data_IF_826858512749
#
_entry.id   IF_826858512749
#
_cell.length_a   1.000
_cell.length_b   1.000
_cell.length_c   1.000
_cell.angle_alpha   90.00
_cell.angle_beta   90.00
_cell.angle_gamma   90.00
#
_symmetry.space_group_name_H-M   'P 1'
#
loop_
_entity.id
_entity.type
_entity.pdbx_description
1 polymer ?
#
# COMPACT_ATOMS: atom_id res chain seq x y z
N UNK A 1 -4.35 12.52 -11.81
CA UNK A 1 -3.50 11.90 -11.22
C UNK A 1 -2.03 10.89 -11.85
N UNK A 2 -1.14 10.72 -11.29
CA UNK A 2 0.21 10.34 -12.07
C UNK A 2 0.47 8.83 -11.35
N UNK A 3 1.04 8.05 -12.10
CA UNK A 3 1.87 7.01 -11.53
C UNK A 3 3.20 7.39 -11.19
N UNK A 4 4.18 6.27 -10.47
CA UNK A 4 5.11 7.10 -10.00
C UNK A 4 5.96 7.33 -11.08
N UNK A 5 5.65 6.36 -13.06
CA UNK A 5 6.15 6.75 -13.85
C UNK A 5 6.44 7.95 -14.46
N UNK A 6 5.13 8.20 -14.12
CA UNK A 6 4.53 9.94 -15.04
C UNK A 6 5.25 10.73 -14.29
N UNK A 7 5.35 10.83 -12.45
CA UNK A 7 6.20 11.39 -12.28
C UNK A 7 7.36 12.02 -12.57
N UNK A 8 8.23 10.60 -12.86
CA UNK A 8 9.77 10.96 -13.00
C UNK A 8 10.01 10.71 -14.77
N UNK A 9 9.06 10.82 -15.86
CA UNK A 9 9.38 11.12 -16.82
C UNK A 9 8.28 11.68 -17.63
N UNK A 10 7.32 12.54 -17.20
CA UNK A 10 6.24 13.11 -17.37
C UNK A 10 5.06 12.02 -17.78
N UNK A 11 4.00 12.61 -17.52
CA UNK A 11 2.78 11.82 -18.28
C UNK A 11 1.57 12.37 -19.11
N UNK A 12 0.32 11.98 -19.92
CA UNK A 12 -0.30 13.04 -20.42
C UNK A 12 -1.70 13.00 -18.87
N UNK A 13 -2.44 13.88 -19.21
CA UNK A 13 -3.45 13.98 -18.07
C UNK A 13 -4.24 13.43 -18.33
N UNK A 14 -5.10 12.50 -17.50
CA UNK A 14 -6.44 11.66 -18.26
C UNK A 14 -5.76 10.12 -18.30
N UNK A 15 -4.17 9.62 -17.98
CA UNK A 15 -4.03 8.33 -18.72
C UNK A 15 -4.50 7.32 -17.72
N UNK A 16 -4.64 7.69 -16.31
CA UNK A 16 -5.01 6.38 -15.24
C UNK A 16 -7.22 6.40 -15.63
N UNK A 17 -7.15 7.52 -16.10
CA UNK A 17 -8.97 7.64 -16.08
C UNK A 17 -9.06 7.07 -17.74
N UNK A 18 -8.51 6.67 -18.28
CA UNK A 18 -8.50 5.84 -20.06
C UNK A 18 -10.20 5.20 -20.42
N UNK A 19 -11.09 5.59 -19.63
CA UNK A 19 -12.15 5.34 -20.10
C UNK A 19 -13.13 6.58 -19.68
N UNK A 20 -13.18 7.38 -19.76
CA UNK A 20 -14.02 8.54 -19.68
C UNK A 20 -13.62 9.99 -20.51
N UNK A 21 -13.65 9.92 -21.78
CA UNK A 21 -12.96 10.65 -22.39
C UNK A 21 -14.08 12.22 -21.80
N UNK A 22 -15.35 12.07 -21.50
CA UNK A 22 -15.98 13.20 -21.08
C UNK A 22 -15.70 13.72 -19.87
N UNK A 23 -15.21 13.06 -19.26
CA UNK A 23 -14.73 13.82 -17.46
C UNK A 23 -13.22 14.77 -17.84
N UNK A 24 -12.46 14.01 -18.53
CA UNK A 24 -11.37 14.96 -19.41
C UNK A 24 -11.62 16.35 -19.94
N UNK A 25 -12.78 15.99 -21.08
CA UNK A 25 -13.01 17.53 -21.67
C UNK A 25 -13.78 18.04 -20.44
N UNK A 26 -14.46 17.77 -19.74
CA UNK A 26 -15.22 18.54 -18.46
C UNK A 26 -14.65 19.74 -17.63
N UNK A 27 -12.92 19.54 -17.78
CA UNK A 27 -11.85 19.44 -16.72
C UNK A 27 -11.01 20.56 -17.49
N UNK A 28 -10.87 20.73 -18.90
CA UNK A 28 -10.33 21.15 -19.32
C UNK A 28 -8.76 21.32 -19.87
N UNK A 29 -8.05 20.39 -18.99
CA UNK A 29 -6.71 20.37 -18.95
C UNK A 29 -6.60 19.19 -20.02
N UNK A 30 -5.64 19.33 -20.93
CA UNK A 30 -5.10 18.38 -21.90
C UNK A 30 -3.41 18.95 -21.80
N UNK A 31 -2.63 17.65 -22.04
CA UNK A 31 -0.85 17.94 -22.46
C UNK A 31 -0.31 16.67 -21.59
N UNK A 32 0.91 16.97 -21.75
CA UNK A 32 1.70 16.17 -20.77
C UNK A 32 2.22 17.04 -19.68
N UNK A 33 2.30 16.65 -18.71
CA UNK A 33 3.21 16.85 -17.59
C UNK A 33 4.24 16.37 -17.04
N UNK A 34 5.17 17.34 -17.11
CA UNK A 34 6.74 16.59 -16.23
C UNK A 34 6.81 17.20 -15.11
N UNK A 35 5.92 16.48 -13.88
CA UNK A 35 5.57 16.99 -12.35
C UNK A 35 7.04 17.48 -11.80
N UNK A 36 7.89 16.62 -12.00
CA UNK A 36 9.06 16.75 -11.18
C UNK A 36 9.83 18.34 -11.63
N UNK A 37 9.79 18.43 -13.24
CA UNK A 37 10.11 19.82 -13.70
C UNK A 37 9.05 21.12 -13.70
N UNK A 38 7.90 20.81 -13.06
CA UNK A 38 6.95 22.09 -12.43
C UNK A 38 7.33 22.20 -11.15
N UNK A 39 7.56 21.07 -10.46
CA UNK A 39 7.62 21.69 -8.55
C UNK A 39 9.08 22.30 -8.89
N UNK A 40 10.41 21.81 -9.89
CA UNK A 40 11.59 22.53 -9.46
C UNK A 40 11.65 24.05 -10.26
N UNK A 41 10.69 24.08 -11.15
CA UNK A 41 10.26 25.68 -11.67
C UNK A 41 9.52 26.40 -11.14
N UNK A 42 8.77 25.90 -9.93
CA UNK A 42 7.56 26.77 -9.32
C UNK A 42 8.29 27.12 -7.54
N UNK A 43 9.47 26.34 -7.46
CA UNK A 43 10.18 26.51 -6.18
C UNK A 43 11.60 27.34 -6.77
N UNK A 44 12.24 27.45 -7.89
CA UNK A 44 13.61 27.76 -8.48
C UNK A 44 13.19 29.55 -8.12
N UNK A 45 14.18 29.75 -7.79
CA UNK A 45 14.53 31.59 -7.23
C UNK A 45 13.24 31.97 -6.03
N UNK A 46 12.38 31.17 -5.26
CA UNK A 46 12.09 31.69 -4.00
C UNK A 46 12.65 31.17 -2.79
N UNK A 47 12.97 32.35 -1.74
CA UNK A 47 13.73 31.93 -0.63
C UNK A 47 12.67 31.45 0.50
N UNK A 48 11.43 31.28 0.20
CA UNK A 48 10.44 30.77 1.08
C UNK A 48 10.93 29.34 1.10
N UNK A 49 10.31 28.94 2.44
CA UNK A 49 10.61 27.85 2.73
C UNK A 49 9.22 26.50 2.44
N UNK A 50 9.55 25.92 1.73
CA UNK A 50 8.11 25.04 0.51
C UNK A 50 7.87 23.63 1.80
N UNK A 51 6.88 23.12 1.41
CA UNK A 51 6.27 22.26 2.07
C UNK A 51 5.60 21.01 0.60
N UNK A 52 6.83 20.06 0.36
CA UNK A 52 6.04 19.13 -1.00
C UNK A 52 5.43 17.93 -0.12
N UNK A 53 4.41 17.28 -0.62
CA UNK A 53 3.58 16.43 0.01
C UNK A 53 3.64 15.26 -1.36
N UNK A 54 4.12 14.51 -1.12
CA UNK A 54 4.12 13.14 -1.65
C UNK A 54 3.30 12.33 -1.91
N UNK A 55 1.87 12.29 -2.66
CA UNK A 55 0.93 11.69 -2.61
C UNK A 55 0.91 10.71 -4.30
N UNK A 56 1.57 9.80 -4.35
CA UNK A 56 1.89 8.65 -5.73
C UNK A 56 1.93 7.45 -5.07
N UNK A 57 1.37 6.52 -6.62
CA UNK A 57 1.56 5.11 -6.29
C UNK A 57 0.32 4.23 -6.37
N UNK A 58 -0.79 5.23 -5.38
CA UNK A 58 -2.18 4.76 -6.30
C UNK A 58 -2.72 4.39 -7.20
N UNK A 59 -2.14 5.52 -8.43
CA UNK A 59 -2.48 5.31 -9.46
C UNK A 59 -1.92 3.90 -10.41
N UNK A 60 -0.73 3.52 -10.17
CA UNK A 60 0.15 2.34 -10.34
C UNK A 60 -0.25 1.02 -9.97
N UNK A 61 -1.05 1.11 -8.87
CA UNK A 61 -2.10 -0.14 -8.62
C UNK A 61 -3.46 -0.29 -9.26
N UNK A 62 -4.16 0.88 -9.23
CA UNK A 62 -5.33 1.37 -10.27
C UNK A 62 -5.00 0.43 -11.79
N UNK A 63 -4.24 0.71 -11.98
CA UNK A 63 -3.71 0.37 -13.50
C UNK A 63 -3.76 -1.43 -13.64
N UNK A 64 -3.30 -1.58 -12.27
CA UNK A 64 -2.90 -2.79 -12.56
C UNK A 64 -4.15 -3.60 -11.94
N UNK A 65 -5.34 -2.93 -11.52
CA UNK A 65 -6.43 -3.84 -10.70
C UNK A 65 -6.73 -5.30 -11.31
N UNK A 66 -6.85 -5.31 -12.67
CA UNK A 66 -7.50 -6.14 -13.79
C UNK A 66 -6.58 -7.44 -13.61
N UNK A 67 -5.15 -7.23 -12.49
CA UNK A 67 -4.29 -8.33 -12.93
C UNK A 67 -3.90 -8.47 -11.29
N UNK A 68 -4.14 -9.01 -10.45
CA UNK A 68 -3.78 -8.86 -9.00
C UNK A 68 -2.50 -9.50 -8.85
N UNK A 69 -1.89 -10.47 -9.38
CA UNK A 69 -0.94 -10.98 -9.56
C UNK A 69 0.15 -10.39 -9.68
N UNK A 70 0.10 -9.62 -11.47
CA UNK A 70 0.61 -8.32 -11.22
C UNK A 70 0.73 -7.28 -10.56
N UNK A 71 -0.10 -6.82 -9.81
CA UNK A 71 -0.04 -6.07 -8.59
C UNK A 71 1.39 -6.39 -7.79
N UNK A 72 1.34 -7.89 -7.50
CA UNK A 72 2.02 -8.16 -6.44
C UNK A 72 3.91 -7.66 -7.10
N UNK A 73 4.13 -8.22 -8.25
CA UNK A 73 5.15 -8.43 -9.32
C UNK A 73 6.12 -6.60 -9.33
N UNK A 74 4.57 -5.82 -9.60
CA UNK A 74 4.56 -4.30 -9.71
C UNK A 74 5.25 -3.96 -8.37
N UNK A 75 4.97 -4.45 -7.21
CA UNK A 75 5.72 -3.97 -5.70
C UNK A 75 7.42 -3.37 -6.02
N UNK A 76 7.76 -4.28 -6.24
CA UNK A 76 9.35 -3.69 -6.25
C UNK A 76 9.80 -2.82 -7.18
N UNK A 77 9.17 -2.34 -8.38
CA UNK A 77 9.60 -1.27 -9.34
C UNK A 77 8.67 -0.23 -8.91
N UNK A 78 7.93 -0.27 -8.05
CA UNK A 78 7.04 0.82 -7.76
C UNK A 78 8.19 1.40 -6.39
N UNK A 79 8.04 0.66 -5.76
CA UNK A 79 8.98 1.31 -4.46
C UNK A 79 10.44 1.73 -4.85
N UNK A 80 10.99 1.34 -6.06
CA UNK A 80 12.53 1.80 -6.85
C UNK A 80 11.85 3.20 -7.36
N UNK A 81 10.84 3.47 -8.06
CA UNK A 81 10.78 4.29 -8.56
C UNK A 81 9.85 5.54 -7.34
N UNK A 82 9.65 5.11 -6.17
CA UNK A 82 8.81 6.14 -5.30
C UNK A 82 10.05 6.53 -4.18
N UNK A 83 11.23 5.50 -4.36
CA UNK A 83 12.45 5.89 -3.89
C UNK A 83 13.67 7.01 -4.76
N UNK A 84 13.87 7.22 -5.79
CA UNK A 84 13.91 7.79 -7.30
C UNK A 84 13.30 9.22 -6.87
N UNK A 85 12.28 9.19 -6.76
CA UNK A 85 11.10 10.33 -6.68
C UNK A 85 11.55 11.11 -5.47
N UNK A 86 11.59 10.39 -4.42
CA UNK A 86 12.21 11.44 -3.12
C UNK A 86 13.63 11.78 -3.16
N UNK A 87 14.69 10.89 -3.58
CA UNK A 87 15.53 11.07 -4.37
C UNK A 87 15.83 12.76 -4.74
N UNK A 88 15.11 12.50 -5.87
CA UNK A 88 15.10 13.68 -6.76
C UNK A 88 14.19 15.19 -6.18
N UNK A 89 13.42 14.83 -5.11
CA UNK A 89 12.71 16.10 -4.82
C UNK A 89 13.71 16.65 -3.63
N UNK A 90 14.33 15.74 -3.03
CA UNK A 90 15.56 16.49 -1.82
C UNK A 90 16.28 17.30 -2.65
N UNK A 91 16.46 16.54 -3.94
CA UNK A 91 18.21 17.27 -4.35
C UNK A 91 17.78 18.65 -5.43
N UNK A 92 15.90 19.24 -4.93
CA UNK A 92 15.47 20.34 -6.20
C UNK A 92 16.01 21.36 -5.04
N UNK A 93 15.74 21.76 -3.80
CA UNK A 93 16.29 22.45 -2.71
C UNK A 93 16.53 22.34 -1.14
N UNK A 94 17.58 22.81 -0.61
CA UNK A 94 17.34 22.29 0.86
C UNK A 94 16.52 22.88 1.59
N UNK A 95 15.78 23.86 1.39
CA UNK A 95 14.40 24.57 2.14
C UNK A 95 13.12 23.79 1.80
N UNK A 96 13.33 22.70 0.92
CA UNK A 96 11.84 21.69 0.67
C UNK A 96 11.73 21.04 2.06
N UNK A 97 10.70 21.18 2.56
CA UNK A 97 10.32 20.34 3.69
C UNK A 97 9.25 19.22 2.84
N UNK A 98 9.94 17.84 2.81
CA UNK A 98 9.48 16.75 1.99
C UNK A 98 8.67 15.88 2.83
N UNK A 99 6.92 15.64 2.80
CA UNK A 99 6.17 14.64 3.35
C UNK A 99 5.81 13.41 2.81
N UNK A 100 6.10 12.29 2.78
CA UNK A 100 5.10 11.41 2.29
C UNK A 100 3.93 11.03 2.54
N UNK A 101 3.14 10.89 1.28
CA UNK A 101 1.20 10.85 1.75
C UNK A 101 1.34 9.17 1.45
N UNK A 102 0.80 8.37 2.09
CA UNK A 102 0.26 7.07 1.93
C UNK A 102 -0.51 7.17 1.46
N UNK A 103 -1.44 5.81 0.46
CA UNK A 103 -2.81 5.90 -0.21
C UNK A 103 -3.20 5.31 0.87
N UNK A 104 -4.62 5.50 0.96
CA UNK A 104 -5.86 5.06 1.62
C UNK A 104 -6.01 3.48 1.43
N UNK A 105 -6.93 2.66 2.20
CA UNK A 105 -7.35 1.74 1.41
C UNK A 105 -8.47 1.92 1.18
N UNK A 106 -8.79 1.33 -0.10
CA UNK A 106 -10.44 1.11 -0.76
C UNK A 106 -11.75 0.92 0.27
N UNK A 107 -12.94 1.57 0.04
CA UNK A 107 -14.18 0.94 0.28
C UNK A 107 -14.29 -0.63 0.61
N UNK A 108 -14.38 -1.03 1.76
CA UNK A 108 -14.67 -2.36 1.65
C UNK A 108 -16.30 -2.97 1.79
N UNK A 109 -16.90 -2.07 2.33
CA UNK A 109 -18.44 -2.08 2.21
C UNK A 109 -19.34 -2.14 0.79
N UNK A 110 -18.37 -0.86 -0.05
CA UNK A 110 -19.34 -0.55 -1.55
C UNK A 110 -18.30 -1.39 -2.47
N UNK A 111 -17.57 -2.27 -2.76
CA UNK A 111 -16.53 -3.00 -3.09
C UNK A 111 -16.95 -3.10 -4.69
N UNK A 112 -18.26 -3.22 -4.79
CA UNK A 112 -18.88 -3.83 -6.28
C UNK A 112 -17.96 -3.25 -8.01
N UNK A 113 -17.77 -1.54 -7.99
CA UNK A 113 -17.33 -0.59 -8.88
C UNK A 113 -16.10 -1.30 -9.59
N UNK A 114 -14.89 -2.10 -8.73
CA UNK A 114 -13.97 -2.74 -8.76
C UNK A 114 -13.30 -4.07 -8.42
N UNK A 115 -14.40 -4.57 -7.36
CA UNK A 115 -14.34 -6.11 -6.55
C UNK A 115 -12.70 -6.05 -6.36
N UNK A 116 -12.27 -5.00 -5.90
CA UNK A 116 -10.71 -5.42 -5.62
C UNK A 116 -10.82 -6.04 -4.11
N UNK A 117 -11.30 -6.10 -2.97
CA UNK A 117 -11.65 -6.75 -1.88
C UNK A 117 -12.05 -7.82 -1.84
N UNK A 118 -12.88 -8.25 -2.82
CA UNK A 118 -13.47 -9.55 -2.98
C UNK A 118 -12.06 -10.36 -4.16
N UNK A 119 -11.85 -10.19 -5.00
CA UNK A 119 -10.91 -11.06 -5.63
C UNK A 119 -9.37 -10.48 -5.11
N UNK A 120 -9.13 -10.14 -3.79
CA UNK A 120 -7.92 -10.08 -2.63
C UNK A 120 -8.61 -10.76 -1.62
N UNK A 121 -9.59 -11.07 -1.38
CA UNK A 121 -10.33 -12.07 -0.73
C UNK A 121 -10.49 -13.18 -1.01
N UNK A 122 -10.68 -14.05 -2.52
CA UNK A 122 -10.24 -14.91 -3.37
C UNK A 122 -8.85 -15.32 -3.09
N UNK A 123 -8.19 -14.46 -3.21
CA UNK A 123 -6.93 -15.00 -2.84
C UNK A 123 -6.15 -15.15 -1.79
N UNK A 124 -6.92 -14.15 -0.96
CA UNK A 124 -6.47 -14.74 0.52
C UNK A 124 -6.98 -16.54 0.85
N UNK A 125 -8.21 -16.60 0.82
CA UNK A 125 -8.80 -17.99 0.45
C UNK A 125 -7.57 -18.51 -0.20
N UNK A 126 -7.54 -18.63 -1.27
CA UNK A 126 -6.66 -19.74 -1.91
C UNK A 126 -5.12 -19.72 -1.45
N UNK A 127 -4.86 -18.60 -0.77
CA UNK A 127 -3.81 -18.64 0.35
C UNK A 127 -3.96 -19.63 1.79
N UNK A 128 -5.14 -19.69 2.45
CA UNK A 128 -5.22 -20.36 3.36
C UNK A 128 -5.10 -21.88 2.71
N UNK A 129 -5.98 -22.30 1.60
CA UNK A 129 -6.10 -23.88 1.45
C UNK A 129 -4.52 -23.92 0.75
N UNK A 130 -4.26 -23.49 0.09
CA UNK A 130 -2.55 -23.97 -0.26
C UNK A 130 -1.52 -23.75 1.70
N UNK A 131 -1.60 -23.15 2.34
CA UNK A 131 -0.97 -23.13 3.65
C UNK A 131 -1.68 -24.53 4.30
N UNK A 132 -2.80 -24.36 4.64
CA UNK A 132 -3.33 -25.72 5.10
C UNK A 132 -3.27 -27.06 4.57
N UNK A 133 -3.07 -27.31 3.08
CA UNK A 133 -2.89 -28.70 2.58
C UNK A 133 -1.22 -28.86 2.73
N UNK A 134 -0.51 -27.38 2.21
CA UNK A 134 1.64 -27.91 2.80
C UNK A 134 1.25 -28.48 4.34
N UNK A 135 0.86 -27.52 5.29
CA UNK A 135 0.64 -27.84 6.28
C UNK A 135 0.24 -29.77 6.92
N UNK A 136 -0.60 -29.68 6.27
CA UNK A 136 -1.64 -30.99 6.38
C UNK A 136 -0.26 -32.25 6.07
N UNK A 137 -0.10 -32.24 4.99
CA UNK A 137 1.29 -32.84 3.84
C UNK A 137 2.33 -33.13 4.87
N UNK A 138 2.97 -31.98 5.40
CA UNK A 138 3.80 -31.81 6.28
C UNK A 138 3.82 -32.87 7.34
N UNK A 139 2.44 -32.45 7.95
CA UNK A 139 2.61 -33.07 9.36
C UNK A 139 2.39 -34.96 8.65
N UNK A 140 1.46 -35.02 7.79
CA UNK A 140 1.26 -36.48 7.20
C UNK A 140 2.41 -36.98 7.16
N UNK A 141 3.74 -36.73 6.16
CA UNK A 141 4.66 -37.57 5.62
C UNK A 141 5.82 -37.07 7.42
N UNK A 142 5.40 -36.64 8.21
CA UNK A 142 6.37 -36.18 9.62
C UNK A 142 5.45 -37.80 10.11
N UNK A 143 4.20 -37.63 10.24
CA UNK A 143 3.85 -39.28 11.16
C UNK A 143 3.84 -40.50 10.71
N UNK A 144 3.95 -40.41 9.11
CA UNK A 144 4.61 -41.79 8.64
C UNK A 144 5.45 -42.43 8.39
N UNK A 145 7.39 -40.74 8.62
CA UNK A 145 8.47 -41.20 9.15
C UNK A 145 8.32 -41.66 10.65
N UNK A 146 8.03 -41.43 11.36
CA UNK A 146 7.78 -41.39 12.46
C UNK A 146 7.34 -43.09 12.74
N UNK A 147 5.99 -43.68 11.64
CA UNK A 147 5.02 -45.12 11.80
C UNK A 147 6.72 -45.91 11.03
N UNK A 148 7.15 -45.47 10.47
CA UNK A 148 8.11 -46.39 9.28
C UNK A 148 7.67 -46.39 8.17
N UNK A 149 6.36 -45.95 8.05
CA UNK A 149 5.44 -46.20 6.62
C UNK A 149 6.03 -45.17 5.28
N UNK A 150 6.77 -44.66 5.49
CA UNK A 150 7.35 -43.99 4.61
C UNK A 150 9.43 -43.88 4.84
N UNK A 151 9.74 -44.15 3.84
CA UNK A 151 11.61 -44.05 3.61
C UNK A 151 12.06 -42.86 4.25
N UNK A 152 12.82 -42.52 5.10
CA UNK A 152 14.00 -41.21 5.33
C UNK A 152 14.07 -40.69 4.35
N UNK A 153 14.24 -40.84 3.32
CA UNK A 153 14.64 -39.89 2.10
C UNK A 153 13.60 -39.83 0.91
N UNK A 154 12.43 -40.05 0.95
CA UNK A 154 11.22 -39.86 0.68
C UNK A 154 10.68 -38.63 1.58
N UNK A 155 10.54 -39.15 2.41
CA UNK A 155 10.21 -38.73 3.96
C UNK A 155 10.87 -36.67 3.41
N UNK A 156 12.09 -36.69 3.53
CA UNK A 156 13.16 -35.50 3.44
C UNK A 156 12.63 -35.00 1.68
N UNK A 157 12.65 -35.63 1.02
CA UNK A 157 12.16 -34.92 -0.27
C UNK A 157 11.05 -34.65 -0.39
N UNK A 158 9.89 -34.66 0.38
CA UNK A 158 8.31 -34.49 0.04
C UNK A 158 8.45 -33.19 1.37
N UNK A 159 9.51 -32.76 2.58
CA UNK A 159 9.16 -31.66 3.14
C UNK A 159 10.04 -30.84 2.68
N UNK A 160 11.34 -31.33 1.69
CA UNK A 160 12.10 -30.23 0.95
C UNK A 160 10.93 -29.77 0.20
N UNK A 161 10.19 -30.13 -0.81
CA UNK A 161 9.51 -29.53 -1.85
C UNK A 161 8.44 -28.68 -1.02
N UNK A 162 7.67 -29.00 0.06
CA UNK A 162 6.69 -28.31 0.67
C UNK A 162 7.04 -27.11 1.37
N UNK A 163 8.03 -27.39 1.76
CA UNK A 163 9.00 -25.92 2.30
C UNK A 163 9.45 -25.15 1.51
N UNK A 164 9.62 -25.44 -0.11
CA UNK A 164 9.68 -24.19 -1.00
C UNK A 164 8.66 -23.66 -1.59
N UNK A 165 7.50 -24.84 -1.40
CA UNK A 165 6.08 -24.56 -1.96
C UNK A 165 5.33 -23.75 -1.28
N UNK A 166 5.89 -23.83 0.42
CA UNK A 166 5.15 -22.52 1.17
C UNK A 166 5.83 -21.53 1.80
N UNK A 167 7.39 -21.46 1.26
CA UNK A 167 8.13 -19.86 0.87
C UNK A 167 7.69 -19.34 0.15
N UNK A 168 7.77 -20.04 -1.60
CA UNK A 168 7.55 -19.68 -3.03
C UNK A 168 6.36 -18.82 -2.63
N UNK A 169 5.27 -19.69 -1.73
CA UNK A 169 3.84 -18.78 -1.36
C UNK A 169 4.03 -17.68 -0.26
N UNK A 170 4.60 -17.86 0.84
CA UNK A 170 5.00 -17.00 1.94
C UNK A 170 5.48 -15.64 1.44
N UNK A 171 6.29 -15.99 0.13
CA UNK A 171 6.80 -14.46 -0.79
C UNK A 171 5.57 -13.62 -1.52
N UNK A 172 4.52 -14.26 -1.75
CA UNK A 172 3.00 -13.58 -2.80
C UNK A 172 2.09 -13.47 -1.14
N UNK A 173 2.11 -13.94 -0.42
CA UNK A 173 0.94 -13.75 0.63
C UNK A 173 1.33 -14.25 1.75
N UNK A 174 1.68 -12.94 2.65
CA UNK A 174 2.53 -13.51 4.00
C UNK A 174 1.86 -14.30 4.97
N UNK A 175 2.31 -14.99 5.71
CA UNK A 175 1.52 -16.16 6.79
C UNK A 175 0.56 -14.80 7.83
N UNK A 176 0.84 -13.96 8.05
CA UNK A 176 0.04 -13.00 8.88
C UNK A 176 -1.36 -12.74 8.36
N UNK A 177 -1.94 -12.85 6.78
CA UNK A 177 -3.06 -12.82 6.37
C UNK A 177 -3.46 -13.93 6.07
N UNK A 178 -2.99 -15.04 6.30
CA UNK A 178 -3.51 -15.98 6.96
C UNK A 178 -4.64 -16.29 8.27
N UNK A 179 -3.08 -15.92 9.59
CA UNK A 179 -3.40 -15.61 10.91
C UNK A 179 -4.43 -14.56 11.08
N UNK A 180 -4.70 -13.81 10.55
CA UNK A 180 -5.65 -12.56 10.69
C UNK A 180 -6.99 -12.86 9.84
N UNK A 181 -7.25 -13.69 8.91
CA UNK A 181 -8.43 -14.04 8.42
C UNK A 181 -8.81 -15.22 9.65
N UNK A 182 -8.24 -15.75 9.82
CA UNK A 182 -8.28 -17.23 11.38
C UNK A 182 -8.97 -16.47 12.29
N UNK A 183 -8.38 -15.19 12.82
CA UNK A 183 -8.90 -14.44 13.78
C UNK A 183 -10.45 -13.83 13.58
N UNK A 184 -10.65 -13.79 12.34
CA UNK A 184 -12.41 -13.21 11.47
C UNK A 184 -11.70 -11.80 11.03
N UNK A 185 -10.40 -11.30 10.59
CA UNK A 185 -10.70 -10.70 9.90
C UNK A 185 -10.88 -10.33 8.11
N UNK A 186 -11.57 -9.42 7.88
CA UNK A 186 -12.33 -10.12 6.47
C UNK A 186 -11.03 -9.93 5.60
N UNK A 187 -10.84 -10.99 4.97
CA UNK A 187 -10.06 -11.67 3.67
C UNK A 187 -9.58 -10.74 2.89
N UNK A 188 -10.03 -9.92 2.02
CA UNK A 188 -9.44 -8.94 1.11
C UNK A 188 -8.73 -7.40 1.76
N UNK A 189 -9.17 -7.24 3.06
CA UNK A 189 -8.79 -5.80 3.47
C UNK A 189 -7.60 -6.85 4.69
N UNK A 190 -7.78 -7.44 4.64
CA UNK A 190 -5.91 -8.21 5.39
C UNK A 190 -5.07 -8.25 4.23
N UNK A 191 -5.20 -9.19 3.34
CA UNK A 191 -4.54 -8.94 1.83
C UNK A 191 -4.21 -7.93 1.36
N UNK A 192 -5.10 -6.78 1.52
CA UNK A 192 -4.84 -5.31 0.75
C UNK A 192 -3.54 -4.86 2.16
N UNK A 193 -3.75 -4.80 3.09
CA UNK A 193 -2.96 -4.60 4.18
C UNK A 193 -1.55 -4.87 3.80
N UNK A 194 -1.89 -6.40 3.98
CA UNK A 194 -0.49 -6.85 3.47
C UNK A 194 0.58 -6.25 2.50
N UNK A 195 -0.29 -6.30 1.90
CA UNK A 195 0.00 -5.82 0.10
C UNK A 195 0.99 -4.22 0.57
N UNK A 196 0.07 -3.24 1.06
CA UNK A 196 0.35 -2.09 1.56
C UNK A 196 1.92 -2.19 2.41
N UNK A 197 1.51 -3.20 3.23
CA UNK A 197 2.98 -2.78 4.20
C UNK A 197 4.07 -3.48 3.65
N UNK A 198 3.82 -4.05 2.59
CA UNK A 198 4.84 -5.10 1.57
C UNK A 198 5.49 -3.94 0.92
N UNK A 199 4.57 -2.88 0.02
CA UNK A 199 4.82 -1.67 -0.83
C UNK A 199 5.70 -0.79 0.30
N UNK A 200 4.83 -0.24 1.45
CA UNK A 200 5.59 0.82 2.46
C UNK A 200 6.99 0.76 2.81
N UNK A 201 7.12 -0.87 3.26
CA UNK A 201 7.99 -0.90 4.14
C UNK A 201 9.69 -0.20 4.12
N UNK A 202 10.23 -0.71 2.51
CA UNK A 202 10.89 0.26 2.35
C UNK A 202 11.20 1.99 2.10
N UNK A 203 10.02 2.11 1.75
CA UNK A 203 9.51 3.82 1.92
C UNK A 203 9.58 4.44 3.41
N UNK A 204 9.71 3.58 4.39
CA UNK A 204 9.19 3.66 5.78
C UNK A 204 10.24 3.69 6.45
N UNK A 205 11.47 2.81 5.71
CA UNK A 205 13.05 2.66 6.50
C UNK A 205 13.87 3.74 5.80
N UNK A 206 13.42 4.34 4.55
CA UNK A 206 13.89 5.64 4.06
C UNK A 206 13.31 6.60 4.74
N UNK A 207 11.97 6.92 4.67
CA UNK A 207 11.27 7.82 5.65
C UNK A 207 11.83 8.28 7.11
N UNK A 208 12.42 6.80 7.74
CA UNK A 208 13.11 7.04 9.27
C UNK A 208 14.65 7.43 9.18
N UNK A 209 15.42 7.07 8.07
CA UNK A 209 16.79 7.21 8.18
C UNK A 209 16.34 8.94 7.68
N UNK A 210 15.91 9.51 7.01
CA UNK A 210 16.13 10.27 6.41
C UNK A 210 15.41 11.43 7.40
N UNK A 211 14.68 11.24 7.91
CA UNK A 211 14.29 12.16 9.15
C UNK A 211 12.36 12.63 8.35
N UNK A 212 12.22 12.22 7.62
CA UNK A 212 10.69 12.24 6.48
C UNK A 212 9.43 12.35 7.49
N UNK A 213 8.81 12.96 7.58
CA UNK A 213 7.26 12.99 7.82
C UNK A 213 6.55 11.97 7.19
N UNK A 214 5.78 11.07 7.55
CA UNK A 214 4.67 10.35 6.79
C UNK A 214 3.61 10.59 7.08
N UNK A 215 2.72 10.77 6.28
CA UNK A 215 0.96 10.62 6.39
C UNK A 215 0.12 9.44 5.74
N UNK A 216 0.09 8.53 6.86
CA UNK A 216 -0.56 7.43 7.04
C UNK A 216 -1.96 7.49 6.97
N UNK A 217 -2.24 7.90 5.31
CA UNK A 217 -3.68 7.32 4.66
C UNK A 217 -4.54 5.86 5.08
N UNK A 218 -3.59 4.63 4.84
CA UNK A 218 -4.04 3.57 5.30
C UNK A 218 -4.96 3.07 6.71
N UNK A 219 -4.04 3.67 7.73
CA UNK A 219 -4.26 3.45 9.47
C UNK A 219 -5.67 4.98 9.58
N UNK A 220 -5.71 5.95 8.78
CA UNK A 220 -6.27 7.32 9.00
C UNK A 220 -7.54 6.76 8.50
N UNK A 221 -8.14 6.49 7.37
CA UNK A 221 -9.18 5.85 6.94
C UNK A 221 -9.46 5.05 6.68
N UNK A 222 -10.36 4.57 7.65
CA UNK A 222 -11.53 3.10 7.87
C UNK A 222 -11.76 2.30 6.74
N UNK A 223 -11.37 1.56 5.75
CA UNK A 223 -12.10 1.03 4.70
C UNK A 223 -13.64 0.64 4.76
N UNK A 224 -14.80 0.58 6.29
CA UNK A 224 -15.31 0.06 6.80
C UNK A 224 -16.32 1.45 6.71
N UNK A 225 -16.10 3.12 6.69
CA UNK A 225 -16.61 3.50 6.67
C UNK A 225 -17.19 4.59 5.32
N UNK A 226 -18.21 5.06 5.56
CA UNK A 226 -18.79 5.60 4.50
C UNK A 226 -18.18 7.10 3.89
N UNK A 227 -16.80 7.20 3.47
CA UNK A 227 -15.63 8.22 3.51
C UNK A 227 -15.40 8.42 1.74
N UNK A 228 -16.11 6.79 1.25
CA UNK A 228 -15.64 7.18 -0.42
C UNK A 228 -16.95 7.07 -1.23
N UNK A 229 -16.76 7.58 -2.45
CA UNK A 229 -17.75 7.07 -3.39
C UNK A 229 -17.11 6.34 -4.72
N UNK A 230 -17.55 5.55 -5.26
CA UNK A 230 -16.95 4.75 -6.03
C UNK A 230 -15.92 3.62 -5.69
N UNK A 231 -15.94 3.10 -4.45
CA UNK A 231 -15.07 2.85 -3.94
C UNK A 231 -13.63 3.50 -3.55
N UNK A 232 -13.29 4.27 -4.42
CA UNK A 232 -11.67 4.33 -4.37
C UNK A 232 -11.43 5.90 -4.27
N UNK A 233 -12.83 7.03 -4.36
CA UNK A 233 -12.60 8.43 -4.37
C UNK A 233 -12.83 8.86 -3.01
N UNK A 234 -12.55 9.94 -2.34
CA UNK A 234 -13.33 9.93 -1.10
C UNK A 234 -14.17 10.93 -1.54
N UNK A 235 -14.88 10.89 -0.61
CA UNK A 235 -16.25 11.75 -0.42
C UNK A 235 -15.89 13.25 0.08
N UNK A 236 -16.75 13.99 0.14
CA UNK A 236 -16.31 15.40 1.00
C UNK A 236 -16.14 15.12 2.13
N UNK A 237 -16.87 13.79 3.11
CA UNK A 237 -16.18 14.07 4.34
C UNK A 237 -14.66 13.17 4.70
N UNK A 238 -14.63 12.53 3.93
CA UNK A 238 -13.42 11.68 3.24
C UNK A 238 -12.08 12.02 2.75
N UNK A 239 -12.61 13.57 1.82
CA UNK A 239 -11.90 14.55 1.71
C UNK A 239 -11.48 15.76 2.68
N UNK A 240 -12.20 16.30 3.38
CA UNK A 240 -12.23 16.89 4.72
C UNK A 240 -11.26 16.48 6.15
N UNK A 241 -11.26 14.80 5.72
CA UNK A 241 -10.46 14.18 6.89
C UNK A 241 -9.18 14.03 6.49
N UNK A 242 -8.56 14.05 5.18
CA UNK A 242 -7.31 14.03 4.43
C UNK A 242 -6.92 15.57 4.77
N UNK A 243 -7.94 16.68 4.00
CA UNK A 243 -6.97 17.74 4.54
C UNK A 243 -7.01 18.39 5.56
N UNK A 244 -7.64 18.28 6.58
CA UNK A 244 -7.31 18.13 8.48
C UNK A 244 -6.29 17.47 8.67
N UNK A 245 -6.15 16.23 8.31
CA UNK A 245 -4.76 15.33 8.08
C UNK A 245 -3.58 15.93 7.96
N UNK A 246 -3.33 16.54 6.47
CA UNK A 246 -2.61 17.28 6.10
C UNK A 246 -2.41 18.99 6.92
N UNK A 247 -3.31 19.84 6.85
CA UNK A 247 -2.80 21.25 7.56
C UNK A 247 -2.74 20.58 8.84
N UNK A 248 -2.73 19.38 10.13
CA UNK A 248 -2.34 19.20 11.43
C UNK A 248 -0.73 19.05 11.10
N UNK A 249 -0.22 18.11 9.76
CA UNK A 249 1.04 17.40 9.86
C UNK A 249 2.11 18.63 9.60
N UNK A 250 1.68 19.43 8.85
CA UNK A 250 2.31 20.88 8.76
C UNK A 250 2.47 21.20 9.77
N UNK A 251 1.29 21.48 10.60
CA UNK A 251 1.89 22.72 11.76
C UNK A 251 2.60 22.48 12.98
N UNK A 252 2.05 20.66 13.18
CA UNK A 252 2.74 19.49 14.33
C UNK A 252 3.73 19.83 14.19
N UNK A 253 5.08 20.05 13.07
CA UNK A 253 6.07 19.22 12.67
C UNK A 253 6.77 17.45 13.13
N UNK A 254 5.61 17.12 13.76
CA UNK A 254 5.61 15.94 14.21
C UNK A 254 5.74 14.50 13.37
N UNK A 255 6.32 13.52 13.78
CA UNK A 255 6.71 12.69 12.83
C UNK A 255 6.02 11.62 12.49
N UNK A 256 4.63 11.94 12.67
CA UNK A 256 3.51 10.92 13.29
C UNK A 256 2.58 11.58 12.40
N UNK A 257 1.74 10.66 11.55
CA UNK A 257 0.36 11.38 11.48
C UNK A 257 -0.93 10.10 11.68
N UNK A 258 -0.92 9.13 12.61
CA UNK A 258 -2.07 8.95 13.43
C UNK A 258 -3.05 10.11 13.57
N UNK A 259 -4.16 10.24 12.92
CA UNK A 259 -4.92 11.36 13.37
C UNK A 259 -6.84 10.75 13.36
N UNK A 260 -6.64 9.27 13.01
CA UNK A 260 -7.98 9.05 13.47
C UNK A 260 -8.06 7.89 13.53
N UNK A 261 -7.72 7.33 14.56
CA UNK A 261 -8.11 6.17 15.40
C UNK A 261 -9.17 7.48 16.83
N UNK A 262 -9.87 7.55 17.36
CA UNK A 262 -10.51 8.44 18.10
C UNK A 262 -9.83 8.21 18.98
N UNK A 263 -8.90 9.93 19.86
CA UNK A 263 -8.19 9.89 20.78
C UNK A 263 -7.31 9.19 21.89
N UNK A 264 -7.91 7.73 21.79
CA UNK A 264 -7.78 6.98 22.95
C UNK A 264 -6.03 5.99 23.21
N UNK A 265 -5.43 6.12 21.70
CA UNK A 265 -4.12 5.48 22.56
C UNK A 265 -2.83 6.12 22.11
N UNK A 266 -1.98 6.38 23.30
CA UNK A 266 -0.80 7.07 23.01
C UNK A 266 0.03 7.03 21.98
N UNK A 267 0.40 7.88 21.09
CA UNK A 267 1.18 7.06 19.67
C UNK A 267 2.87 7.09 20.20
N UNK A 268 3.40 6.58 19.97
CA UNK A 268 4.46 6.21 20.48
C UNK A 268 5.83 7.23 19.71
N UNK A 269 6.46 8.07 19.72
CA UNK A 269 7.42 8.85 19.15
C UNK A 269 8.92 7.82 18.39
N UNK A 270 9.03 6.63 19.15
CA UNK A 270 9.40 5.29 18.40
C UNK A 270 9.76 4.95 17.10
N UNK A 271 10.12 5.53 15.95
CA UNK A 271 10.31 4.73 14.74
C UNK A 271 10.39 3.42 14.88
N UNK A 272 10.70 2.79 15.65
CA UNK A 272 10.90 1.28 15.52
C UNK A 272 9.64 0.50 15.89
N UNK A 273 8.39 1.60 16.58
CA UNK A 273 6.88 1.34 16.65
C UNK A 273 6.27 1.82 15.71
N UNK A 274 6.51 2.21 15.01
CA UNK A 274 6.28 2.66 12.91
C UNK A 274 5.94 0.81 12.35
N UNK A 275 4.34 0.71 12.82
CA UNK A 275 3.30 0.08 11.83
C UNK A 275 2.05 -0.05 11.00
N UNK A 276 2.15 -0.48 10.26
CA UNK A 276 0.43 -0.16 9.82
C UNK A 276 -0.28 -1.27 10.90
N UNK A 277 -1.04 -0.69 11.29
CA UNK A 277 -2.29 -1.15 12.05
C UNK A 277 -3.44 -0.55 12.01
N UNK A 278 -3.88 -2.48 11.09
CA UNK A 278 -5.70 -2.25 10.53
C UNK A 278 -6.64 -2.13 11.91
N UNK A 279 -7.67 -1.28 11.10
CA UNK A 279 -8.85 -1.42 11.83
C UNK A 279 -9.22 -2.73 12.09
N UNK A 280 -9.72 -3.29 13.25
CA UNK A 280 -10.38 -4.28 13.26
C UNK A 280 -12.05 -3.74 13.06
N UNK A 281 -12.54 -5.01 12.48
CA UNK A 281 -14.01 -4.77 12.25
C UNK A 281 -15.02 -4.25 13.38
N UNK A 282 -14.58 -4.29 14.90
CA UNK A 282 -14.95 -4.13 15.77
C UNK A 282 -15.35 -2.83 16.20
#
# INVERSE_FOLDING_TARGET
>A
GFTTTDVLNGGKIGTVLGFNQGYLQSKGEQGEVKPLEKLKNSIQGNNDQHVVVLSVGGNDFRVLLHNPVGLLWAIPSVQKRYLEIVDKIQEINVKVKLMLMFQYQTDAINDRPYYIHTVLGAVGYFAIIVNGVALGFLLAVSGNLIRGTVSVSRGLTYVGLTSIASYAFSRVIPLKVTIGMLKGQHAGVTVMGAMMERLYRPILERAKKDKLQVIDLPNTLNPFYKNYVYCIEPNKVGGEGIAKTIAKAIKTEANESKLWRGEKEPVSNDPKMWRVIYPDRN
#
